data_IF_933580469746
#
_entry.id   IF_933580469746
#
_cell.length_a   1.000
_cell.length_b   1.000
_cell.length_c   1.000
_cell.angle_alpha   90.00
_cell.angle_beta   90.00
_cell.angle_gamma   90.00
#
_symmetry.space_group_name_H-M   'P 1'
#
loop_
_entity.id
_entity.type
_entity.pdbx_description
1 polymer ?
#
# COMPACT_ATOMS: atom_id res chain seq x y z
N UNK A 1 -42.06 -0.46 36.93
CA UNK A 1 -41.65 -0.25 35.83
C UNK A 1 -40.18 0.80 35.34
N UNK A 2 -39.09 0.11 35.83
CA UNK A 2 -37.96 0.75 35.97
C UNK A 2 -36.29 0.09 35.59
N UNK A 3 -36.60 -1.41 35.27
CA UNK A 3 -35.83 -2.42 35.33
C UNK A 3 -35.47 -2.83 33.69
N UNK A 4 -36.46 -2.50 32.60
CA UNK A 4 -36.30 -2.72 31.29
C UNK A 4 -35.70 -2.05 30.61
N UNK A 5 -34.91 -0.97 30.81
CA UNK A 5 -33.96 -0.27 30.45
C UNK A 5 -32.67 -0.24 30.07
N UNK A 6 -32.15 -0.97 30.77
CA UNK A 6 -31.07 -1.74 30.82
C UNK A 6 -30.41 -2.75 30.04
N UNK A 7 -31.16 -3.35 29.64
CA UNK A 7 -31.25 -4.80 28.79
C UNK A 7 -31.24 -4.18 26.89
N UNK A 8 -31.42 -3.04 26.72
CA UNK A 8 -31.56 -2.45 25.13
C UNK A 8 -29.98 -1.87 24.90
N UNK A 9 -29.65 -1.42 26.04
CA UNK A 9 -27.89 -0.93 25.43
C UNK A 9 -27.24 -1.85 25.46
N UNK A 10 -27.16 -3.04 25.62
CA UNK A 10 -26.06 -4.21 25.59
C UNK A 10 -26.56 -5.12 24.27
N UNK A 11 -27.93 -4.44 23.63
CA UNK A 11 -28.15 -5.27 21.89
C UNK A 11 -27.43 -4.17 21.22
N UNK A 12 -27.11 -2.76 20.93
CA UNK A 12 -26.50 -1.95 20.40
C UNK A 12 -25.22 -1.72 20.32
N UNK A 13 -24.59 -2.43 21.17
CA UNK A 13 -23.00 -2.42 20.99
C UNK A 13 -22.36 -3.39 20.39
N UNK A 14 -22.71 -4.27 19.63
CA UNK A 14 -22.74 -5.24 18.40
C UNK A 14 -23.26 -4.74 16.89
N UNK A 15 -23.05 -3.44 16.90
CA UNK A 15 -22.58 -3.00 15.20
C UNK A 15 -20.97 -3.83 14.69
N UNK A 16 -20.76 -5.06 14.60
CA UNK A 16 -19.76 -5.29 14.15
C UNK A 16 -20.26 -4.56 12.80
N UNK A 17 -19.19 -3.39 12.41
CA UNK A 17 -19.28 -3.17 11.43
C UNK A 17 -18.62 -4.21 10.37
N UNK A 18 -19.84 -4.68 9.37
CA UNK A 18 -19.18 -5.64 8.86
C UNK A 18 -18.71 -4.97 7.45
N UNK A 19 -17.41 -4.49 7.99
CA UNK A 19 -16.20 -4.03 7.08
C UNK A 19 -16.63 -5.30 5.78
N UNK A 20 -16.94 -5.12 4.36
CA UNK A 20 -16.90 -5.78 3.69
C UNK A 20 -15.73 -6.69 3.50
N UNK A 21 -15.34 -8.05 3.55
CA UNK A 21 -14.67 -9.33 3.72
C UNK A 21 -13.46 -8.28 2.99
N UNK A 22 -13.36 -8.35 1.65
CA UNK A 22 -12.17 -7.73 1.27
C UNK A 22 -11.28 -7.02 1.73
N UNK A 23 -11.94 -5.66 2.90
CA UNK A 23 -10.24 -5.12 3.17
C UNK A 23 -9.89 -6.11 4.41
N UNK A 24 -10.45 -6.71 5.31
CA UNK A 24 -9.68 -8.16 5.77
C UNK A 24 -8.95 -9.07 4.99
N UNK A 25 -9.78 -9.45 3.96
CA UNK A 25 -8.38 -10.57 3.55
C UNK A 25 -7.36 -9.40 2.34
N UNK A 26 -7.23 -7.93 2.43
CA UNK A 26 -5.91 -7.44 2.06
C UNK A 26 -5.25 -6.94 3.16
N UNK A 27 -5.78 -7.16 4.11
CA UNK A 27 -4.97 -6.69 5.47
C UNK A 27 -3.78 -7.72 6.53
N UNK A 28 -5.02 -8.58 6.16
CA UNK A 28 -4.26 -9.92 6.54
C UNK A 28 -2.97 -10.77 5.21
N UNK A 29 -3.51 -10.33 4.09
CA UNK A 29 -2.43 -10.14 3.25
C UNK A 29 -1.20 -9.39 3.28
N UNK A 30 -1.25 -8.03 3.51
CA UNK A 30 0.22 -7.46 3.60
C UNK A 30 0.66 -7.98 5.05
N UNK A 31 -0.43 -8.12 6.25
CA UNK A 31 0.21 -8.41 7.50
C UNK A 31 0.71 -10.01 7.83
N UNK A 32 0.39 -10.57 6.84
CA UNK A 32 0.86 -12.54 7.23
C UNK A 32 1.68 -12.82 6.40
N UNK A 33 1.59 -12.72 4.69
CA UNK A 33 2.48 -12.79 4.14
C UNK A 33 3.17 -11.58 3.32
N UNK A 34 3.25 -10.65 3.21
CA UNK A 34 4.18 -9.42 2.86
C UNK A 34 5.09 -8.75 4.09
N UNK A 35 4.30 -9.50 5.54
CA UNK A 35 5.02 -9.16 6.51
C UNK A 35 4.70 -7.56 6.59
N UNK A 36 4.15 -6.77 6.05
CA UNK A 36 4.17 -5.55 6.59
C UNK A 36 2.79 -4.72 6.95
N UNK A 37 2.88 -3.45 7.29
CA UNK A 37 1.62 -2.83 8.17
C UNK A 37 0.59 -2.41 6.72
N UNK A 38 -0.58 -2.85 6.71
CA UNK A 38 -1.80 -2.29 5.89
C UNK A 38 -1.82 -1.08 6.16
N UNK A 39 -1.30 -0.46 5.32
CA UNK A 39 -2.15 1.36 5.30
C UNK A 39 -3.97 1.04 5.79
N UNK A 40 -4.31 0.62 4.99
CA UNK A 40 -6.10 1.04 5.04
C UNK A 40 -6.32 0.39 6.39
N UNK A 41 -5.87 -0.42 6.86
CA UNK A 41 -6.18 -1.41 8.48
C UNK A 41 -5.29 -0.40 9.89
N UNK A 42 -4.70 0.47 9.65
CA UNK A 42 -4.11 1.54 10.70
C UNK A 42 -4.73 2.57 11.07
N UNK A 43 -5.22 2.52 12.52
CA UNK A 43 -5.87 3.80 13.07
C UNK A 43 -4.89 4.98 12.76
N UNK A 44 -5.43 6.16 12.00
CA UNK A 44 -5.00 7.37 11.47
C UNK A 44 -4.73 7.89 12.80
N UNK A 45 -6.01 8.07 13.51
CA UNK A 45 -6.42 8.82 14.63
C UNK A 45 -4.28 8.67 15.32
N UNK A 46 -4.04 8.19 15.27
CA UNK A 46 -2.68 7.51 16.01
C UNK A 46 -1.86 8.07 15.53
N UNK A 47 -1.89 8.51 14.18
CA UNK A 47 -0.76 9.30 13.30
C UNK A 47 -0.40 10.76 14.00
N UNK A 48 0.55 11.54 14.18
CA UNK A 48 1.31 12.83 14.28
C UNK A 48 0.87 13.81 13.37
N UNK A 49 0.93 14.93 12.80
CA UNK A 49 0.74 15.83 12.00
C UNK A 49 1.45 15.98 10.95
N UNK A 50 3.35 15.45 11.47
CA UNK A 50 4.13 15.41 10.71
C UNK A 50 4.28 13.82 10.13
N UNK A 51 3.86 13.08 10.10
CA UNK A 51 3.88 11.77 10.36
C UNK A 51 2.98 11.23 8.44
N UNK A 52 3.85 10.75 7.85
CA UNK A 52 3.08 10.27 6.53
C UNK A 52 3.70 9.29 5.93
N UNK A 53 3.12 7.89 5.15
CA UNK A 53 3.49 6.97 4.79
C UNK A 53 3.24 6.65 3.53
N UNK A 54 3.79 6.21 2.81
CA UNK A 54 3.28 5.83 1.47
C UNK A 54 3.83 4.01 1.25
N UNK A 55 3.23 3.61 0.38
CA UNK A 55 3.61 2.16 -0.26
C UNK A 55 2.66 1.61 -1.59
N UNK A 56 3.97 1.79 -2.51
CA UNK A 56 3.56 1.49 -3.74
C UNK A 56 3.77 0.18 -4.21
N UNK A 57 2.48 -0.74 -4.35
CA UNK A 57 2.70 -2.20 -4.41
C UNK A 57 2.90 -2.47 -6.06
N UNK A 58 3.35 -2.59 -6.41
CA UNK A 58 3.72 -3.12 -8.31
C UNK A 58 3.73 -4.55 -8.20
N UNK A 59 2.59 -5.56 -9.13
CA UNK A 59 2.15 -5.95 -9.06
C UNK A 59 2.40 -6.80 -10.49
N UNK A 60 2.41 -8.02 -10.55
CA UNK A 60 2.59 -8.81 -11.89
C UNK A 60 2.06 -9.95 -12.05
N UNK A 61 1.13 -10.36 -13.12
CA UNK A 61 0.66 -12.19 -13.11
C UNK A 61 1.65 -12.97 -13.68
N UNK A 62 2.93 -11.80 -14.09
CA UNK A 62 3.96 -13.32 -15.02
C UNK A 62 5.31 -12.75 -14.27
N UNK A 63 5.32 -12.10 -13.85
CA UNK A 63 6.89 -11.43 -12.49
C UNK A 63 6.57 -11.56 -11.47
N UNK A 64 7.57 -11.52 -10.43
CA UNK A 64 7.47 -10.88 -9.20
C UNK A 64 7.20 -9.90 -9.10
N UNK A 65 6.33 -9.83 -8.07
CA UNK A 65 5.48 -8.00 -6.81
C UNK A 65 7.14 -7.32 -6.17
N UNK A 66 6.72 -6.21 -6.28
CA UNK A 66 7.50 -5.58 -5.88
C UNK A 66 6.96 -4.63 -4.60
N UNK A 67 7.17 -4.26 -3.48
CA UNK A 67 6.65 -3.16 -2.69
C UNK A 67 7.92 -1.83 -2.48
N UNK A 68 7.44 -1.14 -2.37
CA UNK A 68 8.69 0.48 -2.30
C UNK A 68 7.08 1.23 -0.73
N UNK A 69 8.00 0.91 0.45
CA UNK A 69 6.93 1.47 1.63
C UNK A 69 8.37 2.72 1.65
N UNK A 70 7.68 3.94 1.99
CA UNK A 70 8.28 5.39 2.06
C UNK A 70 7.59 6.31 3.64
N UNK A 71 8.34 6.14 4.36
CA UNK A 71 7.62 6.61 5.57
C UNK A 71 8.54 8.22 6.13
N UNK A 72 7.31 8.70 6.62
CA UNK A 72 8.10 9.93 7.52
C UNK A 72 7.36 9.81 8.97
N UNK A 73 8.39 9.56 10.08
CA UNK A 73 7.87 9.62 11.49
C UNK A 73 8.53 10.51 12.35
N UNK A 74 8.08 12.00 12.39
CA UNK A 74 8.87 12.91 12.86
C UNK A 74 10.08 13.21 12.25
N UNK A 75 11.53 13.40 12.84
CA UNK A 75 12.82 13.05 11.84
C UNK A 75 13.28 12.27 11.52
N UNK A 76 12.77 11.49 11.70
CA UNK A 76 13.05 9.80 10.81
C UNK A 76 12.24 9.64 9.32
N UNK A 77 12.80 9.33 8.83
CA UNK A 77 12.86 8.98 7.14
C UNK A 77 12.98 7.60 6.94
N UNK A 78 12.47 6.74 6.29
CA UNK A 78 12.98 5.25 5.96
C UNK A 78 12.06 5.55 4.43
N UNK A 79 13.12 4.01 4.12
CA UNK A 79 12.47 3.51 2.56
C UNK A 79 12.71 1.96 2.71
N UNK A 80 12.11 1.16 2.39
CA UNK A 80 12.20 -0.34 2.47
C UNK A 80 11.52 -0.65 0.90
N UNK A 81 12.04 -1.24 -0.05
CA UNK A 81 11.99 -2.23 -0.96
C UNK A 81 12.15 -3.41 -0.86
N UNK A 82 11.08 -4.20 -0.98
CA UNK A 82 10.51 -5.79 -1.15
C UNK A 82 10.15 -6.32 -2.44
N UNK A 83 10.73 -7.15 -2.99
CA UNK A 83 10.39 -8.47 -3.57
C UNK A 83 9.69 -9.42 -2.90
N UNK A 84 8.70 -9.86 -3.67
CA UNK A 84 7.62 -10.58 -3.61
C UNK A 84 7.08 -11.99 -4.33
N UNK A 85 8.23 -13.20 -4.03
CA UNK A 85 7.87 -14.23 -4.86
C UNK A 85 6.50 -15.02 -4.31
N UNK A 86 5.89 -14.95 -5.84
CA UNK A 86 4.15 -15.58 -5.20
C UNK A 86 4.62 -17.41 -5.17
N UNK A 87 3.69 -17.54 -4.37
CA UNK A 87 3.58 -19.33 -4.58
C UNK A 87 3.73 -20.20 -6.11
N UNK A 88 4.52 -21.43 -5.80
CA UNK A 88 4.31 -21.84 -7.64
C UNK A 88 5.03 -23.35 -7.66
N UNK A 89 4.21 -23.77 -8.07
CA UNK A 89 5.24 -25.40 -8.55
C UNK A 89 6.55 -25.53 -9.21
N UNK A 90 7.50 -25.76 -8.44
CA UNK A 90 8.69 -26.31 -9.42
C UNK A 90 8.48 -27.26 -10.16
N UNK A 91 8.53 -27.02 -11.42
CA UNK A 91 8.15 -28.26 -12.61
C UNK A 91 9.39 -29.14 -12.55
N UNK A 92 10.88 -28.73 -11.95
CA UNK A 92 11.73 -29.84 -12.28
C UNK A 92 11.63 -29.95 -10.88
N UNK A 93 11.37 -30.15 -9.69
CA UNK A 93 11.49 -30.72 -8.86
C UNK A 93 10.39 -31.13 -8.13
N UNK A 94 9.17 -31.12 -8.60
CA UNK A 94 7.81 -31.65 -8.43
C UNK A 94 7.31 -30.59 -6.85
N UNK A 95 7.63 -30.03 -6.60
CA UNK A 95 7.96 -29.33 -4.95
C UNK A 95 7.45 -27.93 -4.94
N UNK A 96 5.91 -27.46 -4.26
CA UNK A 96 5.81 -26.84 -3.75
C UNK A 96 6.60 -25.64 -3.57
N UNK A 97 6.25 -24.71 -3.74
CA UNK A 97 7.48 -23.23 -3.34
C UNK A 97 5.91 -22.38 -2.82
N UNK A 98 6.11 -22.22 -1.43
CA UNK A 98 5.82 -21.32 -0.39
C UNK A 98 5.89 -20.05 -0.86
N UNK A 99 5.38 -18.76 -0.80
CA UNK A 99 5.23 -17.41 -1.34
C UNK A 99 6.80 -17.04 -0.05
N UNK A 100 7.22 -16.08 -0.51
CA UNK A 100 8.40 -15.85 0.56
C UNK A 100 9.06 -13.98 -0.33
N UNK A 101 9.30 -13.09 0.98
CA UNK A 101 9.52 -11.99 0.53
C UNK A 101 11.25 -11.64 1.08
N UNK A 102 11.72 -10.86 0.13
CA UNK A 102 12.91 -10.24 0.10
C UNK A 102 12.92 -9.26 0.17
N UNK A 103 13.69 -8.47 1.70
CA UNK A 103 14.13 -7.04 1.69
C UNK A 103 15.28 -6.72 0.84
N UNK A 104 15.18 -6.23 -0.60
CA UNK A 104 16.14 -5.83 -1.27
C UNK A 104 16.79 -4.63 -0.88
N UNK A 105 16.17 -3.53 -0.06
CA UNK A 105 16.79 -1.66 0.57
C UNK A 105 16.12 -1.91 2.02
N UNK A 106 16.89 -1.73 2.94
CA UNK A 106 15.76 -0.55 3.84
C UNK A 106 17.16 0.55 4.62
N UNK A 107 16.72 1.53 4.17
CA UNK A 107 17.88 2.92 4.81
C UNK A 107 16.82 3.90 5.02
N UNK A 108 17.73 4.41 5.68
CA UNK A 108 16.87 6.03 6.39
C UNK A 108 17.60 6.85 5.47
N UNK A 109 16.69 7.70 5.19
CA UNK A 109 16.94 8.67 4.42
C UNK A 109 17.18 10.18 4.67
N UNK A 110 18.03 10.83 3.57
CA UNK A 110 17.95 11.88 4.35
C UNK A 110 17.20 13.54 4.43
N UNK A 111 16.83 14.52 4.66
CA UNK A 111 16.40 15.56 4.46
C UNK A 111 16.45 15.33 2.86
N UNK A 112 17.27 15.60 2.37
CA UNK A 112 17.33 16.02 0.93
C UNK A 112 16.88 14.88 0.25
N UNK A 113 17.31 13.73 0.34
CA UNK A 113 16.55 12.65 -0.26
C UNK A 113 14.88 12.81 -0.25
N UNK A 114 13.97 12.74 1.13
CA UNK A 114 12.89 12.97 1.31
C UNK A 114 12.14 14.41 0.71
N UNK A 115 12.95 15.33 0.97
CA UNK A 115 12.33 16.69 0.13
C UNK A 115 12.34 16.30 -1.13
N UNK A 116 13.27 15.77 -1.98
CA UNK A 116 13.25 15.26 -3.52
C UNK A 116 11.79 14.85 -3.61
N UNK A 117 11.68 13.60 -3.03
CA UNK A 117 10.64 12.57 -3.08
C UNK A 117 9.39 13.51 -2.60
N UNK A 118 9.13 14.34 -1.89
CA UNK A 118 8.15 15.11 -1.72
C UNK A 118 7.74 16.08 -2.23
N UNK A 119 8.82 16.45 -3.13
CA UNK A 119 8.59 17.26 -4.65
C UNK A 119 7.92 16.60 -5.07
N UNK A 120 8.49 15.20 -5.94
CA UNK A 120 7.77 13.99 -6.64
C UNK A 120 6.40 14.24 -6.41
N UNK A 121 6.04 13.80 -5.57
CA UNK A 121 4.53 13.77 -5.22
C UNK A 121 3.79 15.17 -4.97
N UNK A 122 4.13 16.12 -4.69
CA UNK A 122 3.35 17.18 -4.87
C UNK A 122 3.53 17.89 -6.26
N UNK A 123 4.65 17.90 -7.18
CA UNK A 123 4.45 17.93 -8.43
C UNK A 123 3.02 17.40 -9.38
N UNK A 124 2.97 15.55 -8.87
CA UNK A 124 2.42 14.73 -9.37
C UNK A 124 1.08 15.10 -8.69
N UNK A 125 0.68 16.04 -8.50
CA UNK A 125 -0.56 16.24 -7.44
C UNK A 125 -1.27 14.77 -6.73
N UNK A 126 -0.55 14.04 -6.19
CA UNK A 126 -0.68 13.20 -5.69
C UNK A 126 -1.88 12.57 -4.66
N UNK A 127 -1.41 14.01 -3.80
CA UNK A 127 -2.90 14.03 -2.85
C UNK A 127 -4.67 14.74 -3.01
N UNK A 128 -4.12 14.78 -4.51
CA UNK A 128 -5.98 15.42 -5.34
C UNK A 128 -6.30 14.10 -5.84
N UNK A 129 -5.89 13.06 -5.92
CA UNK A 129 -6.06 12.36 -7.17
C UNK A 129 -7.25 11.57 -6.08
N UNK A 130 -8.20 11.44 -5.37
CA UNK A 130 -9.16 10.85 -4.89
C UNK A 130 -10.23 10.20 -5.73
N UNK A 131 -10.39 10.38 -6.98
CA UNK A 131 -11.49 9.86 -7.67
C UNK A 131 -10.49 9.65 -9.20
N UNK A 132 -9.28 8.73 -9.05
CA UNK A 132 -8.39 8.44 -10.21
C UNK A 132 -9.05 7.06 -10.39
N UNK A 133 -9.28 7.24 -11.97
CA UNK A 133 -9.96 6.28 -12.62
C UNK A 133 -8.70 6.23 -14.17
N UNK A 134 -8.76 4.27 -14.29
CA UNK A 134 -8.00 4.24 -15.97
C UNK A 134 -9.23 4.25 -16.95
N UNK A 135 -8.92 4.43 -17.78
CA UNK A 135 -9.52 3.93 -19.04
C UNK A 135 -9.84 2.35 -19.52
N UNK A 136 -10.61 1.85 -19.07
CA UNK A 136 -10.67 0.24 -19.31
C UNK A 136 -10.32 -0.65 -20.40
N UNK A 137 -9.29 -0.09 -21.10
CA UNK A 137 -8.38 -1.02 -22.12
C UNK A 137 -7.22 -1.41 -22.08
N UNK A 138 -6.67 -2.25 -21.19
CA UNK A 138 -5.82 -2.15 -20.47
C UNK A 138 -5.53 -4.14 -20.34
N UNK A 139 -4.88 -4.62 -20.97
CA UNK A 139 -4.84 -6.12 -20.86
C UNK A 139 -3.05 -6.82 -20.34
N UNK A 140 -2.03 -5.96 -19.76
CA UNK A 140 -1.00 -5.65 -20.04
C UNK A 140 -0.33 -6.67 -18.23
N UNK A 141 -1.31 -7.65 -17.87
CA UNK A 141 -1.23 -8.58 -16.71
C UNK A 141 0.05 -8.10 -15.63
N UNK A 142 -0.26 -6.75 -15.36
CA UNK A 142 0.41 -6.28 -14.28
C UNK A 142 -0.09 -4.55 -14.28
N UNK A 143 0.23 -4.14 -12.60
CA UNK A 143 -0.50 -2.91 -12.66
C UNK A 143 0.60 -2.49 -11.35
N UNK A 144 -0.41 -1.62 -10.85
CA UNK A 144 0.14 -0.54 -9.39
C UNK A 144 -0.50 -0.32 -8.53
N UNK A 145 -0.69 -0.67 -7.31
CA UNK A 145 -1.59 -0.09 -6.06
C UNK A 145 -0.97 0.57 -5.51
N UNK A 146 -1.31 1.51 -5.10
CA UNK A 146 -0.80 2.72 -3.78
C UNK A 146 -1.97 3.27 -2.78
N UNK A 147 -0.96 2.77 -2.04
CA UNK A 147 -1.66 3.23 -0.57
C UNK A 147 -1.33 4.21 -0.31
N UNK A 148 -1.73 5.26 0.34
CA UNK A 148 -0.69 6.62 1.25
C UNK A 148 -1.83 7.28 2.49
N UNK A 149 -1.11 7.54 4.05
CA UNK A 149 -1.70 7.55 4.65
C UNK A 149 -1.10 9.27 5.39
N UNK A 150 -1.89 9.73 5.69
CA UNK A 150 -1.24 10.87 6.73
C UNK A 150 -2.72 10.92 7.68
N UNK A 151 -2.26 11.79 8.99
CA UNK A 151 -3.52 11.95 9.84
C UNK A 151 -4.87 12.10 9.75
N UNK A 152 -5.00 13.26 8.86
CA UNK A 152 -6.08 14.00 7.74
C UNK A 152 -6.49 12.93 6.84
N UNK A 153 -6.01 12.06 5.99
CA UNK A 153 -6.04 11.90 4.87
C UNK A 153 -5.72 9.74 4.57
N UNK A 154 -6.82 9.51 4.00
CA UNK A 154 -6.05 8.15 3.35
C UNK A 154 -6.00 8.11 1.95
N UNK A 155 -5.36 7.75 0.69
CA UNK A 155 -5.98 7.32 -0.30
C UNK A 155 -5.21 6.07 -1.10
N UNK A 156 -6.10 5.65 -1.23
CA UNK A 156 -6.16 4.57 -2.65
C UNK A 156 -6.23 4.34 -4.32
N UNK A 157 -5.37 4.10 -4.45
CA UNK A 157 -5.20 4.53 -6.08
C UNK A 157 -4.58 3.34 -6.56
N UNK A 158 -5.37 3.14 -7.92
CA UNK A 158 -5.09 1.66 -8.52
C UNK A 158 -5.19 1.82 -10.07
N UNK A 159 -3.90 1.57 -10.54
CA UNK A 159 -4.28 1.15 -12.40
C UNK A 159 -4.98 0.43 -12.72
N UNK A 160 -5.04 -0.67 -11.68
CA UNK A 160 -5.50 -2.22 -12.37
C UNK A 160 -4.41 -2.96 -13.48
N UNK A 161 -5.03 -3.54 -14.39
CA UNK A 161 -3.88 -3.84 -15.36
C UNK A 161 -3.69 -3.38 -16.27
N UNK A 162 -3.25 -2.08 -16.52
CA UNK A 162 -2.77 -0.83 -17.12
C UNK A 162 -1.25 -0.24 -16.61
N UNK A 163 -0.04 -0.68 -17.78
CA UNK A 163 1.44 -0.59 -17.48
C UNK A 163 1.51 0.64 -18.68
N UNK A 164 0.79 1.23 -19.54
CA UNK A 164 1.57 1.93 -20.37
C UNK A 164 2.78 3.22 -19.53
N UNK A 165 3.99 3.10 -20.10
CA UNK A 165 5.04 3.99 -19.56
C UNK A 165 4.36 5.64 -19.49
N UNK A 166 3.24 6.25 -19.72
CA UNK A 166 2.88 7.37 -19.80
C UNK A 166 1.39 7.51 -18.74
N UNK A 167 1.18 5.68 -18.37
CA UNK A 167 0.23 6.06 -17.17
C UNK A 167 0.96 6.59 -15.96
N UNK A 168 -0.31 7.33 -15.42
CA UNK A 168 0.30 8.56 -14.33
C UNK A 168 0.84 7.55 -13.42
N UNK A 169 0.07 6.32 -12.43
CA UNK A 169 0.72 5.44 -11.66
C UNK A 169 2.19 5.16 -11.99
N UNK A 170 3.05 4.41 -13.59
CA UNK A 170 3.61 4.29 -13.86
C UNK A 170 4.95 5.33 -13.98
N UNK A 171 4.45 5.91 -14.72
CA UNK A 171 5.35 7.69 -14.40
C UNK A 171 5.60 7.59 -12.79
N UNK A 172 5.08 8.19 -11.98
CA UNK A 172 5.53 8.32 -11.03
C UNK A 172 6.53 7.24 -10.44
N UNK A 173 6.11 5.86 -10.55
CA UNK A 173 6.55 4.59 -9.82
C UNK A 173 8.03 4.65 -10.44
N UNK A 174 8.39 4.54 -11.81
CA UNK A 174 9.53 5.19 -12.75
C UNK A 174 10.43 6.07 -11.67
N UNK A 175 9.95 7.69 -11.92
CA UNK A 175 10.21 8.63 -10.98
C UNK A 175 10.50 8.31 -9.68
N UNK A 176 10.12 7.75 -8.59
CA UNK A 176 10.69 6.90 -7.47
C UNK A 176 11.79 5.88 -7.48
N UNK A 177 12.09 4.78 -8.98
CA UNK A 177 12.72 3.77 -9.01
C UNK A 177 14.03 4.62 -9.33
N UNK A 178 13.74 5.73 -9.97
CA UNK A 178 15.31 6.68 -10.27
C UNK A 178 15.60 7.66 -9.56
N UNK A 179 14.72 8.02 -8.20
CA UNK A 179 15.33 8.71 -7.88
C UNK A 179 16.22 7.90 -6.62
N UNK A 180 16.01 7.19 -6.34
CA UNK A 180 16.28 6.24 -5.35
C UNK A 180 17.49 4.95 -5.94
N UNK A 181 17.60 5.07 -7.43
CA UNK A 181 18.32 4.10 -7.85
C UNK A 181 17.84 2.61 -7.24
N UNK A 182 16.45 2.18 -7.59
CA UNK A 182 15.57 0.84 -6.86
C UNK A 182 15.95 -0.46 -7.63
#
# INVERSE_FOLDING_TARGET
MKKFLSLLILILGISTLYCQNTDEALCQYFSKDIKEKPLKCMDRSKLKDDEVIYQFFKWSAFKEDYLIRIEKKGKVKTIVKKKIYKSGYNQKTGEYQEPRVEILKEDKLTNDQFKRFSTIITKNNFWQKTDYKVESMCMDGGGILVFALRKDQYLEINNGNCSPNAEYLNHLYQELITLFNL
#
